data_IF_441029032836
#
_entry.id   IF_441029032836
#
_cell.length_a   1.000
_cell.length_b   1.000
_cell.length_c   1.000
_cell.angle_alpha   90.00
_cell.angle_beta   90.00
_cell.angle_gamma   90.00
#
_symmetry.space_group_name_H-M   'P 1'
#
loop_
_entity.id
_entity.type
_entity.pdbx_description
1 polymer ?
#
# COMPACT_ATOMS: atom_id res chain seq x y z
N UNK A 1 13.01 6.89 11.34
CA UNK A 1 12.82 8.28 12.32
C UNK A 1 11.49 7.83 13.50
N UNK A 2 11.53 7.58 14.95
CA UNK A 2 10.21 7.23 15.59
C UNK A 2 9.28 8.48 15.39
N UNK A 3 7.82 8.39 15.42
CA UNK A 3 7.04 9.27 15.26
C UNK A 3 7.30 10.50 16.57
N UNK A 4 7.24 11.86 16.51
CA UNK A 4 7.24 12.75 17.76
C UNK A 4 5.83 12.73 18.42
N UNK A 5 5.67 12.51 19.38
CA UNK A 5 4.12 11.99 20.13
C UNK A 5 3.57 13.90 20.38
N UNK A 6 4.15 14.79 20.20
CA UNK A 6 3.98 16.25 20.38
C UNK A 6 4.30 17.05 19.06
N UNK A 7 4.10 16.23 17.65
CA UNK A 7 4.27 16.81 16.54
C UNK A 7 2.98 17.56 15.82
N UNK A 8 3.15 19.07 15.85
CA UNK A 8 2.08 20.36 15.30
C UNK A 8 0.96 19.36 14.32
N UNK A 9 1.54 18.22 13.56
CA UNK A 9 1.11 18.42 12.09
C UNK A 9 0.76 16.50 11.67
N UNK A 10 0.20 15.76 13.28
CA UNK A 10 0.04 14.68 13.23
C UNK A 10 -0.62 13.74 12.07
N UNK A 11 -1.13 14.64 11.39
CA UNK A 11 -2.14 14.12 9.77
C UNK A 11 -1.30 14.22 8.82
N UNK A 12 -0.38 14.67 8.48
CA UNK A 12 0.25 14.96 7.01
C UNK A 12 1.86 14.06 7.22
N UNK A 13 2.57 14.34 8.77
CA UNK A 13 4.05 13.84 9.17
C UNK A 13 3.94 13.35 10.39
N UNK A 14 5.00 12.70 10.62
CA UNK A 14 5.18 12.42 11.83
C UNK A 14 6.11 13.29 12.69
N UNK A 15 7.04 13.68 11.99
CA UNK A 15 8.13 14.82 12.86
C UNK A 15 8.81 15.24 12.00
N UNK A 16 9.67 16.43 12.31
CA UNK A 16 10.43 17.55 11.57
C UNK A 16 11.14 16.91 9.83
N UNK A 17 11.90 15.66 10.25
CA UNK A 17 12.25 14.93 9.26
C UNK A 17 11.47 14.52 8.11
N UNK A 18 10.26 14.08 8.65
CA UNK A 18 9.26 13.33 7.81
C UNK A 18 8.70 14.39 7.15
N UNK A 19 8.41 15.77 7.54
CA UNK A 19 7.93 16.80 6.98
C UNK A 19 8.96 17.43 5.80
N UNK A 20 10.44 17.56 6.06
CA UNK A 20 11.07 18.13 5.54
C UNK A 20 11.39 16.98 4.15
N UNK A 21 11.03 15.94 4.34
CA UNK A 21 11.02 15.02 2.64
C UNK A 21 9.82 15.17 1.93
N UNK A 22 8.62 15.42 2.84
CA UNK A 22 7.53 15.56 2.37
C UNK A 22 7.50 16.95 1.19
N UNK A 23 8.20 17.51 1.82
CA UNK A 23 7.87 19.09 1.24
C UNK A 23 8.81 19.15 0.40
N UNK A 24 9.95 18.25 0.09
CA UNK A 24 11.12 17.65 -1.13
C UNK A 24 10.31 16.64 -1.85
N UNK A 25 9.00 16.05 -1.95
CA UNK A 25 8.64 15.39 -2.76
C UNK A 25 7.28 16.55 -3.26
N UNK A 26 6.96 17.04 -2.39
CA UNK A 26 5.68 18.34 -3.09
C UNK A 26 6.35 18.82 -4.26
N UNK A 27 7.98 19.76 -4.05
CA UNK A 27 8.52 20.19 -4.77
C UNK A 27 8.92 19.71 -6.14
N UNK A 28 9.36 18.13 -6.09
CA UNK A 28 9.97 17.11 -6.68
C UNK A 28 8.16 16.96 -7.76
N UNK A 29 7.18 16.55 -7.23
CA UNK A 29 6.03 16.80 -7.93
C UNK A 29 5.34 18.14 -8.53
N UNK A 30 6.00 19.22 -8.00
CA UNK A 30 5.33 20.21 -8.70
C UNK A 30 6.34 20.88 -10.00
N UNK A 31 7.96 20.32 -9.90
CA UNK A 31 8.98 20.22 -11.26
C UNK A 31 8.35 18.88 -12.30
N UNK A 32 7.71 18.50 -12.17
CA UNK A 32 7.23 17.05 -12.88
C UNK A 32 6.01 17.36 -13.37
N UNK A 33 4.92 18.06 -12.44
CA UNK A 33 3.89 18.65 -13.33
C UNK A 33 3.94 19.30 -14.57
N UNK A 34 4.95 20.32 -14.07
CA UNK A 34 5.46 21.64 -15.16
C UNK A 34 3.80 22.66 -15.24
N UNK A 35 3.62 22.73 -16.20
CA UNK A 35 2.41 24.00 -16.19
C UNK A 35 0.90 23.42 -15.67
N UNK A 36 1.01 22.05 -15.53
CA UNK A 36 -0.10 21.52 -14.73
C UNK A 36 -0.40 21.52 -13.11
N UNK A 37 -0.47 22.94 -12.93
CA UNK A 37 -0.29 22.96 -11.44
C UNK A 37 -1.51 22.99 -11.03
N UNK A 38 -2.60 22.95 -11.38
CA UNK A 38 -4.07 22.37 -11.00
C UNK A 38 -4.11 20.88 -10.95
N UNK A 39 -3.31 19.74 -11.20
CA UNK A 39 -3.58 19.00 -10.75
C UNK A 39 -2.45 18.52 -9.20
N UNK A 40 -1.92 19.10 -8.39
CA UNK A 40 -1.06 19.53 -7.27
C UNK A 40 -1.75 18.63 -5.82
N UNK A 41 -2.91 19.43 -5.39
CA UNK A 41 -3.42 19.36 -4.77
C UNK A 41 -4.00 17.64 -4.96
N UNK A 42 -4.59 17.72 -6.20
CA UNK A 42 -4.94 16.25 -6.57
C UNK A 42 -3.99 14.86 -6.06
N UNK A 43 -2.73 15.10 -6.28
CA UNK A 43 -1.86 14.17 -5.92
C UNK A 43 -0.88 13.95 -5.04
N UNK A 44 -0.89 15.60 -4.11
CA UNK A 44 -0.09 15.16 -3.31
C UNK A 44 -1.24 14.30 -2.28
N UNK A 45 -0.34 13.58 -1.43
CA UNK A 45 -1.28 12.22 -0.64
C UNK A 45 -1.61 13.46 1.02
N UNK A 46 -2.83 12.66 1.36
CA UNK A 46 -3.52 13.28 2.88
C UNK A 46 -2.70 12.52 3.64
N UNK A 47 -1.77 11.40 3.67
CA UNK A 47 -1.21 10.64 4.61
C UNK A 47 0.39 10.75 5.09
N UNK A 48 1.32 10.66 6.17
CA UNK A 48 2.61 11.19 6.28
C UNK A 48 3.24 10.08 4.72
N UNK A 49 4.57 10.87 5.05
CA UNK A 49 5.79 9.80 4.41
C UNK A 49 5.73 8.92 4.53
N UNK A 50 5.77 7.47 3.71
CA UNK A 50 6.25 5.95 4.26
C UNK A 50 4.77 5.66 5.02
N UNK A 51 3.55 6.29 5.49
CA UNK A 51 2.45 5.65 5.89
C UNK A 51 1.77 4.73 4.77
N UNK A 52 1.79 4.55 3.64
CA UNK A 52 1.44 3.74 2.52
C UNK A 52 3.24 3.41 1.72
N UNK A 53 3.47 2.38 1.26
CA UNK A 53 4.81 1.97 0.85
C UNK A 53 5.08 3.47 -0.78
N UNK A 54 6.43 3.48 -0.45
CA UNK A 54 6.15 4.30 -1.66
C UNK A 54 6.76 3.59 -3.42
N UNK A 55 6.53 3.98 -4.02
CA UNK A 55 6.65 3.49 -5.64
C UNK A 55 7.46 4.38 -5.89
N UNK A 56 8.19 3.69 -7.12
CA UNK A 56 9.48 4.78 -7.66
C UNK A 56 8.68 4.33 -8.94
N UNK A 57 9.04 5.00 -9.42
CA UNK A 57 8.19 5.77 -11.07
C UNK A 57 9.08 6.82 -12.09
N UNK A 58 9.07 6.72 -12.98
CA UNK A 58 10.06 7.76 -14.16
C UNK A 58 9.08 8.58 -14.14
N UNK A 59 8.17 8.48 -14.90
CA UNK A 59 6.92 9.34 -15.51
C UNK A 59 5.72 9.48 -15.25
N UNK A 60 5.44 9.02 -13.85
CA UNK A 60 4.16 9.26 -13.39
C UNK A 60 3.44 10.58 -13.65
N UNK A 61 3.85 11.19 -13.10
CA UNK A 61 3.41 12.89 -13.30
C UNK A 61 3.31 13.65 -14.65
N UNK A 62 4.82 13.54 -15.26
CA UNK A 62 4.39 14.01 -16.92
C UNK A 62 3.50 13.05 -17.49
N UNK A 63 2.82 12.08 -17.20
CA UNK A 63 1.94 10.97 -17.74
C UNK A 63 0.69 11.96 -17.51
N UNK A 64 0.54 12.27 -16.14
CA UNK A 64 -0.86 13.03 -15.91
C UNK A 64 -0.95 14.71 -16.69
N UNK A 65 -0.03 15.37 -16.81
CA UNK A 65 0.07 16.20 -17.51
C UNK A 65 -0.25 16.36 -18.60
N UNK A 66 -0.50 14.97 -19.70
CA UNK A 66 -0.42 14.82 -21.11
C UNK A 66 -1.97 15.65 -21.27
N UNK A 67 -2.34 16.06 -22.22
CA UNK A 67 -3.41 16.38 -22.72
C UNK A 67 -4.49 15.64 -22.78
N UNK A 68 -4.43 14.11 -23.25
CA UNK A 68 -5.26 13.17 -23.42
C UNK A 68 -5.13 12.14 -22.08
N UNK A 69 -4.51 12.54 -21.07
CA UNK A 69 -5.13 11.88 -19.76
C UNK A 69 -6.22 12.93 -18.64
N UNK A 70 -6.80 12.19 -18.51
CA UNK A 70 -7.84 13.37 -17.09
C UNK A 70 -7.63 12.44 -15.85
N UNK A 71 -7.31 13.16 -14.74
CA UNK A 71 -7.41 12.40 -13.32
C UNK A 71 -8.19 13.19 -12.61
N UNK A 72 -9.50 11.79 -12.26
CA UNK A 72 -10.52 11.82 -11.79
C UNK A 72 -10.50 11.37 -10.04
N UNK A 73 -10.41 12.17 -9.25
CA UNK A 73 -10.47 11.89 -8.21
C UNK A 73 -11.59 11.74 -7.62
N UNK A 74 -12.96 11.72 -7.76
CA UNK A 74 -14.36 11.99 -7.27
C UNK A 74 -14.31 10.61 -7.42
N UNK A 75 -15.13 9.90 -6.37
CA UNK A 75 -15.90 8.72 -5.80
C UNK A 75 -16.46 8.01 -7.19
N UNK A 76 -16.37 6.87 -7.45
CA UNK A 76 -16.91 6.45 -8.92
C UNK A 76 -18.24 5.94 -7.93
N UNK A 77 -19.53 6.05 -8.81
CA UNK A 77 -20.99 6.12 -8.21
C UNK A 77 -21.27 4.72 -8.98
N UNK A 78 -21.20 4.68 -9.85
CA UNK A 78 -21.56 3.43 -10.89
C UNK A 78 -20.92 2.96 -12.11
N UNK A 79 -20.65 2.02 -12.87
CA UNK A 79 -20.33 1.50 -14.13
C UNK A 79 -21.56 1.24 -14.92
N UNK A 80 -21.74 1.88 -16.03
CA UNK A 80 -22.20 1.90 -17.43
C UNK A 80 -22.25 0.63 -17.85
N UNK A 81 -22.74 0.26 -19.14
CA UNK A 81 -22.70 -0.42 -20.11
C UNK A 81 -20.92 0.18 -20.78
N UNK A 82 -21.38 1.33 -21.17
CA UNK A 82 -20.46 2.13 -21.70
C UNK A 82 -19.53 3.72 -21.43
N UNK A 83 -20.01 3.78 -19.61
CA UNK A 83 -19.42 4.84 -19.35
C UNK A 83 -19.09 4.43 -17.85
N UNK A 84 -17.91 5.48 -16.90
CA UNK A 84 -18.01 5.48 -15.40
C UNK A 84 -18.73 6.53 -15.53
N UNK A 85 -19.72 6.39 -14.26
CA UNK A 85 -20.32 8.04 -13.22
C UNK A 85 -19.65 8.33 -12.13
N UNK A 86 -19.39 9.33 -11.50
CA UNK A 86 -18.58 9.48 -11.01
C UNK A 86 -19.24 10.52 -9.97
N UNK A 87 -19.31 10.58 -8.78
CA UNK A 87 -20.26 11.33 -7.52
C UNK A 87 -20.77 12.54 -7.61
N UNK A 88 -20.13 13.18 -8.36
CA UNK A 88 -20.18 14.72 -9.16
C UNK A 88 -21.69 14.87 -10.34
N UNK A 89 -21.81 13.90 -10.76
CA UNK A 89 -22.63 13.40 -11.98
C UNK A 89 -22.06 13.32 -13.33
N UNK A 90 -21.04 13.19 -13.36
CA UNK A 90 -20.42 12.70 -14.56
C UNK A 90 -19.99 11.83 -15.08
N UNK A 91 -20.55 11.66 -16.83
CA UNK A 91 -20.60 10.60 -17.02
C UNK A 91 -19.19 10.39 -18.28
N UNK A 92 -18.65 9.91 -17.84
CA UNK A 92 -16.98 9.29 -18.52
C UNK A 92 -17.04 8.00 -19.36
N UNK A 93 -17.15 8.14 -20.91
CA UNK A 93 -17.04 7.19 -21.83
C UNK A 93 -16.28 6.91 -21.91
N UNK A 94 -16.15 5.09 -21.79
CA UNK A 94 -14.65 4.43 -21.99
C UNK A 94 -14.78 3.06 -23.16
N UNK A 95 -14.29 2.64 -23.39
CA UNK A 95 -14.02 1.51 -24.26
C UNK A 95 -14.00 -0.10 -23.19
N UNK A 96 -12.46 0.76 -22.36
CA UNK A 96 -12.06 -0.46 -21.22
C UNK A 96 -11.95 0.19 -20.10
N UNK A 97 -12.07 -0.42 -19.17
CA UNK A 97 -11.37 -0.59 -17.66
C UNK A 97 -10.61 -1.60 -17.25
N UNK A 98 -9.64 -1.01 -16.64
CA UNK A 98 -8.53 -1.92 -16.04
C UNK A 98 -8.93 -1.49 -14.73
N UNK A 99 -9.08 -2.36 -13.95
CA UNK A 99 -8.71 -2.68 -11.99
C UNK A 99 -7.36 -2.88 -11.87
N UNK A 100 -7.29 -1.79 -11.55
CA UNK A 100 -5.36 -1.70 -10.67
C UNK A 100 -6.03 -1.44 -9.16
N UNK A 101 -7.03 -2.24 -8.78
CA UNK A 101 -7.36 -1.54 -7.22
C UNK A 101 -6.20 -2.43 -5.90
N UNK A 102 -5.20 -2.85 -5.98
CA UNK A 102 -4.28 -4.04 -5.94
C UNK A 102 -4.79 -4.99 -5.59
N UNK A 103 -4.23 -5.32 -4.13
CA UNK A 103 -4.25 -6.74 -3.38
C UNK A 103 -5.07 -6.60 -2.35
N UNK A 104 -5.63 -7.67 -1.32
CA UNK A 104 -5.72 -7.98 0.03
C UNK A 104 -4.62 -8.61 0.60
N UNK A 105 -4.40 -7.58 0.92
CA UNK A 105 -3.02 -8.12 1.47
C UNK A 105 -2.84 -8.63 3.01
N UNK A 106 -3.87 -9.35 3.46
CA UNK A 106 -4.22 -9.61 4.62
C UNK A 106 -4.91 -10.72 4.38
N UNK A 107 -5.00 -11.45 3.15
CA UNK A 107 -5.71 -12.94 2.53
C UNK A 107 -3.87 -13.94 2.41
N UNK A 108 -3.45 -13.80 3.52
CA UNK A 108 -2.25 -14.64 3.87
C UNK A 108 -2.34 -15.91 2.79
N UNK A 109 -1.40 -16.29 2.08
CA UNK A 109 -1.98 -18.10 1.71
C UNK A 109 -3.20 -18.10 0.67
N UNK A 110 -4.34 -17.47 1.16
CA UNK A 110 -5.46 -17.42 0.19
C UNK A 110 -4.86 -18.02 -1.22
N UNK A 111 -5.28 -19.00 -1.91
CA UNK A 111 -6.62 -19.52 -1.64
C UNK A 111 -6.43 -21.01 -1.33
N UNK A 112 -5.17 -21.39 -0.54
CA UNK A 112 -4.85 -22.47 -0.07
C UNK A 112 -5.61 -22.75 1.56
N UNK A 113 -6.16 -24.15 1.24
CA UNK A 113 -6.62 -24.41 2.36
C UNK A 113 -5.77 -25.42 3.56
N UNK A 114 -5.17 -24.14 4.56
CA UNK A 114 -4.23 -25.08 5.51
C UNK A 114 -4.80 -25.30 7.13
N UNK A 115 -4.63 -26.65 7.35
CA UNK A 115 -5.76 -26.87 8.46
C UNK A 115 -4.36 -27.49 9.26
N UNK A 116 -4.83 -27.51 10.85
CA UNK A 116 -4.37 -27.39 11.48
C UNK A 116 -4.62 -28.95 12.53
N UNK A 117 -3.70 -29.04 13.64
CA UNK A 117 -3.45 -30.01 14.44
C UNK A 117 -5.20 -30.38 14.72
N UNK A 118 -5.88 -29.78 15.09
CA UNK A 118 -6.53 -29.88 15.95
C UNK A 118 -8.09 -29.28 14.91
N UNK A 119 -8.07 -29.10 13.80
CA UNK A 119 -8.78 -29.42 12.54
C UNK A 119 -9.06 -27.92 12.25
N UNK A 120 -8.94 -26.85 12.76
CA UNK A 120 -9.38 -25.44 12.74
C UNK A 120 -7.99 -25.09 11.20
N UNK A 121 -8.89 -24.37 10.59
CA UNK A 121 -8.39 -24.02 9.08
C UNK A 121 -7.52 -22.57 9.68
N UNK A 122 -6.42 -21.84 8.65
CA UNK A 122 -5.32 -21.33 9.06
C UNK A 122 -6.55 -19.82 8.61
N UNK A 123 -7.05 -19.54 7.68
CA UNK A 123 -8.17 -18.76 7.86
C UNK A 123 -9.27 -18.45 8.80
N UNK A 124 -9.68 -19.04 9.18
CA UNK A 124 -10.15 -18.79 10.34
C UNK A 124 -9.99 -19.12 11.51
N UNK A 125 -8.44 -18.98 11.93
CA UNK A 125 -7.67 -18.75 13.03
C UNK A 125 -7.09 -17.20 12.70
N UNK A 126 -6.89 -16.97 11.67
CA UNK A 126 -6.76 -15.50 11.23
C UNK A 126 -7.60 -14.46 11.46
N UNK A 127 -8.68 -14.63 10.97
CA UNK A 127 -9.75 -14.07 10.16
C UNK A 127 -8.94 -12.52 9.48
N UNK A 128 -9.78 -11.66 9.76
CA UNK A 128 -8.78 -10.46 9.04
C UNK A 128 -7.49 -9.86 9.80
N UNK A 129 -7.36 -10.52 10.61
CA UNK A 129 -5.67 -9.79 11.71
C UNK A 129 -5.12 -11.21 11.40
N UNK A 130 -3.77 -11.33 10.18
CA UNK A 130 -3.47 -12.49 10.39
C UNK A 130 -1.99 -12.23 11.39
N UNK A 131 -1.79 -13.98 12.54
CA UNK A 131 -0.81 -13.46 13.19
C UNK A 131 0.40 -14.39 13.08
N UNK A 132 1.52 -14.36 13.32
CA UNK A 132 2.74 -15.52 13.60
C UNK A 132 3.48 -14.68 14.49
N UNK A 133 4.06 -16.35 15.50
CA UNK A 133 5.64 -15.91 16.47
C UNK A 133 6.40 -15.40 15.43
N UNK A 134 7.20 -14.30 15.80
CA UNK A 134 7.98 -13.81 15.16
C UNK A 134 7.91 -13.54 13.17
N UNK A 135 6.68 -13.28 12.92
CA UNK A 135 5.67 -13.79 11.66
C UNK A 135 5.99 -14.62 10.73
N UNK A 136 6.45 -15.98 11.76
CA UNK A 136 7.43 -17.23 11.10
C UNK A 136 6.30 -18.71 11.30
N UNK A 137 5.86 -18.08 12.73
CA UNK A 137 5.28 -19.78 13.52
C UNK A 137 3.63 -19.51 13.96
N UNK A 138 3.29 -20.51 13.29
CA UNK A 138 1.80 -20.36 13.76
C UNK A 138 1.13 -21.65 14.94
N UNK A 139 0.56 -21.07 16.04
CA UNK A 139 0.44 -21.94 16.99
C UNK A 139 -0.77 -23.28 16.57
N UNK A 140 -0.53 -24.53 16.59
CA UNK A 140 -1.36 -25.75 16.19
C UNK A 140 -0.65 -26.32 14.70
N UNK A 141 0.04 -25.05 13.73
CA UNK A 141 0.24 -25.58 12.52
C UNK A 141 1.78 -25.71 12.70
N UNK A 142 2.49 -27.07 13.20
CA UNK A 142 3.89 -27.22 14.04
C UNK A 142 4.78 -27.58 12.70
N UNK A 143 4.51 -27.67 11.36
CA UNK A 143 5.04 -28.16 10.06
C UNK A 143 4.84 -26.76 8.80
N UNK A 144 4.28 -25.38 9.76
CA UNK A 144 3.93 -24.63 8.56
C UNK A 144 4.94 -23.40 9.10
N UNK A 145 5.66 -23.03 8.38
CA UNK A 145 6.54 -21.84 8.78
C UNK A 145 5.97 -20.64 7.58
N UNK A 146 6.10 -19.45 7.91
CA UNK A 146 5.92 -18.53 7.29
C UNK A 146 7.00 -17.55 7.04
N UNK A 147 7.48 -17.72 5.84
CA UNK A 147 8.73 -16.70 5.73
C UNK A 147 8.21 -15.64 5.13
N UNK A 148 8.71 -14.34 5.49
CA UNK A 148 8.20 -12.94 5.33
C UNK A 148 6.74 -12.74 5.56
N UNK A 149 6.41 -13.80 6.91
CA UNK A 149 5.07 -13.53 7.27
C UNK A 149 3.96 -12.52 7.61
N UNK A 150 3.25 -12.91 8.45
CA UNK A 150 2.56 -11.66 8.91
C UNK A 150 2.77 -10.80 9.61
N UNK A 151 3.37 -9.64 9.48
CA UNK A 151 3.78 -8.04 10.74
C UNK A 151 4.96 -7.85 9.98
N UNK A 152 5.89 -8.95 9.15
CA UNK A 152 6.85 -8.89 9.05
C UNK A 152 7.00 -7.47 7.19
N UNK A 153 6.29 -7.44 7.42
CA UNK A 153 6.59 -6.34 5.88
C UNK A 153 7.68 -5.12 6.39
N UNK A 154 8.79 -4.75 5.61
CA UNK A 154 9.54 -3.24 5.57
C UNK A 154 9.13 -2.78 4.32
N UNK A 155 8.43 -2.03 5.19
CA UNK A 155 8.31 -0.58 4.31
C UNK A 155 9.45 0.25 3.33
N UNK A 156 10.58 0.27 4.23
CA UNK A 156 11.90 0.71 3.81
C UNK A 156 12.76 0.34 4.81
N UNK A 157 14.06 0.43 4.00
CA UNK A 157 15.29 0.96 5.01
C UNK A 157 15.61 -0.74 5.26
N UNK A 158 14.98 -2.12 4.84
CA UNK A 158 15.74 -3.23 4.71
C UNK A 158 15.89 -3.98 3.58
N UNK A 159 16.67 -5.25 3.84
CA UNK A 159 16.66 -6.02 2.70
C UNK A 159 15.30 -7.50 3.19
N UNK A 160 14.69 -7.72 2.50
CA UNK A 160 14.02 -8.77 1.96
C UNK A 160 14.30 -10.05 2.24
N UNK A 161 15.26 -10.20 1.66
CA UNK A 161 16.14 -11.51 1.50
C UNK A 161 17.07 -11.43 3.07
N UNK A 162 17.87 -10.71 3.55
CA UNK A 162 18.06 -10.72 4.75
C UNK A 162 17.27 -11.38 5.88
N UNK A 163 16.06 -10.32 5.86
CA UNK A 163 14.87 -10.98 6.62
C UNK A 163 14.26 -12.70 6.57
N UNK A 164 14.90 -12.69 5.43
CA UNK A 164 14.65 -14.50 5.26
C UNK A 164 15.44 -15.50 5.22
N UNK A 165 16.63 -14.73 5.82
CA UNK A 165 17.62 -15.81 5.53
C UNK A 165 17.79 -15.74 7.27
N UNK A 166 17.71 -14.74 7.92
CA UNK A 166 17.45 -14.49 9.39
C UNK A 166 16.37 -15.66 10.10
N UNK A 167 15.32 -15.79 9.11
CA UNK A 167 14.28 -16.70 9.50
C UNK A 167 14.31 -17.76 9.18
N UNK A 168 14.93 -18.29 8.40
CA UNK A 168 15.45 -19.90 8.00
C UNK A 168 16.49 -20.08 9.00
N UNK A 169 17.52 -18.80 9.56
CA UNK A 169 18.73 -19.15 10.18
C UNK A 169 17.88 -19.55 12.04
N UNK A 170 17.29 -18.88 12.15
CA UNK A 170 16.39 -19.43 13.68
C UNK A 170 15.44 -20.37 13.30
N UNK A 171 14.89 -21.08 12.20
CA UNK A 171 14.62 -22.79 11.76
C UNK A 171 14.98 -23.89 12.37
N UNK A 172 16.58 -23.20 11.51
CA UNK A 172 17.16 -24.71 11.40
C UNK A 172 18.44 -24.53 12.80
N UNK A 173 17.77 -23.79 13.58
CA UNK A 173 18.59 -23.88 15.46
C UNK A 173 17.03 -25.22 16.21
#
# INVERSE_FOLDING_TARGET
VPADPNWAHPERSTNEANEGMRNALIAYMSEQLGDRQDLLPKVVPDFPVFGKRLIVDNNWYPTLARENVELVTDEIRCIHPSAIETADGVLREVDVIIFATGFNTNHFLWPMDVVGRSGQTLENLWGDYPRAYKGILVPDYPNLFCLYGPNTNIVHGGSIIYTIECQVHYMMQ
#
